data_IF_049171656856
#
_entry.id   IF_049171656856
#
_cell.length_a   1.000
_cell.length_b   1.000
_cell.length_c   1.000
_cell.angle_alpha   90.00
_cell.angle_beta   90.00
_cell.angle_gamma   90.00
#
_symmetry.space_group_name_H-M   'P 1'
#
loop_
_entity.id
_entity.type
_entity.pdbx_description
1 polymer ?
#
# COMPACT_ATOMS: atom_id res chain seq x y z
N UNK A 1 -57.10 13.94 -19.30
CA UNK A 1 -56.05 15.05 -20.09
C UNK A 1 -54.77 14.42 -19.06
N UNK A 2 -54.15 14.35 -19.87
CA UNK A 2 -52.60 13.93 -19.11
C UNK A 2 -52.43 12.86 -18.85
N UNK A 3 -52.22 12.01 -20.29
CA UNK A 3 -51.12 10.81 -20.34
C UNK A 3 -49.36 11.56 -20.18
N UNK A 4 -48.21 11.07 -20.75
CA UNK A 4 -47.74 9.86 -19.15
C UNK A 4 -46.20 9.78 -19.02
N UNK A 5 -45.84 9.70 -18.25
CA UNK A 5 -44.65 9.93 -17.44
C UNK A 5 -43.45 8.52 -18.35
N UNK A 6 -43.37 8.55 -19.37
CA UNK A 6 -42.15 7.73 -20.35
C UNK A 6 -41.22 7.63 -20.17
N UNK A 7 -40.22 6.50 -19.27
CA UNK A 7 -38.56 6.21 -19.87
C UNK A 7 -38.67 4.58 -19.52
N UNK A 8 -37.43 4.51 -20.34
CA UNK A 8 -37.84 3.89 -21.57
C UNK A 8 -37.69 2.54 -22.23
N UNK A 9 -37.32 2.17 -23.16
CA UNK A 9 -37.16 0.69 -23.52
C UNK A 9 -35.65 1.04 -24.10
N UNK A 10 -34.78 0.61 -23.12
CA UNK A 10 -33.29 0.42 -23.70
C UNK A 10 -33.16 -1.17 -24.10
N UNK A 11 -34.23 -1.41 -25.00
CA UNK A 11 -33.84 -2.25 -25.81
C UNK A 11 -33.33 -3.03 -27.18
N UNK A 12 -32.02 -2.46 -27.62
CA UNK A 12 -31.72 -2.69 -28.62
C UNK A 12 -32.48 -3.79 -29.19
N UNK A 13 -33.33 -3.93 -29.49
CA UNK A 13 -33.62 -4.55 -30.83
C UNK A 13 -32.61 -5.25 -31.98
N UNK A 14 -31.85 -5.74 -31.53
CA UNK A 14 -31.25 -6.45 -32.80
C UNK A 14 -31.98 -7.74 -33.08
N UNK A 15 -33.21 -7.60 -34.21
CA UNK A 15 -33.86 -8.98 -34.65
C UNK A 15 -33.25 -10.18 -34.67
N UNK A 16 -31.45 -10.28 -34.91
CA UNK A 16 -30.65 -11.15 -35.45
C UNK A 16 -29.57 -11.78 -34.15
N UNK A 17 -30.34 -11.28 -32.78
CA UNK A 17 -29.38 -11.68 -31.64
C UNK A 17 -29.83 -12.93 -31.54
N UNK A 18 -30.18 -14.09 -31.66
CA UNK A 18 -30.08 -15.28 -30.46
C UNK A 18 -29.87 -15.32 -29.30
N UNK A 19 -31.29 -14.81 -28.08
CA UNK A 19 -31.08 -14.78 -26.98
C UNK A 19 -30.49 -16.14 -26.57
N UNK A 20 -29.04 -15.94 -26.60
CA UNK A 20 -27.80 -16.74 -25.48
C UNK A 20 -28.30 -16.42 -24.44
N UNK A 21 -28.79 -17.32 -23.38
CA UNK A 21 -28.23 -16.96 -21.62
C UNK A 21 -27.07 -16.71 -21.37
N UNK A 22 -27.06 -15.78 -21.00
CA UNK A 22 -25.75 -15.34 -20.15
C UNK A 22 -24.76 -16.60 -19.86
N UNK A 23 -25.08 -17.34 -19.37
CA UNK A 23 -24.57 -18.39 -18.79
C UNK A 23 -23.80 -19.61 -20.40
N UNK A 24 -24.62 -19.53 -21.34
CA UNK A 24 -24.76 -20.32 -22.25
C UNK A 24 -23.71 -19.42 -22.58
N UNK A 25 -23.84 -18.52 -23.12
CA UNK A 25 -22.94 -17.37 -23.76
C UNK A 25 -20.94 -17.97 -22.67
N UNK A 26 -20.98 -17.73 -22.10
CA UNK A 26 -19.79 -17.58 -20.36
C UNK A 26 -19.32 -19.22 -21.30
N UNK A 27 -20.13 -20.30 -21.15
CA UNK A 27 -19.99 -21.67 -21.49
C UNK A 27 -18.85 -21.63 -22.76
N UNK A 28 -20.07 -21.70 -23.71
CA UNK A 28 -19.48 -21.89 -24.98
C UNK A 28 -18.01 -20.44 -25.13
N UNK A 29 -17.61 -19.33 -24.65
CA UNK A 29 -16.68 -18.66 -24.78
C UNK A 29 -15.46 -19.64 -24.41
N UNK A 30 -15.48 -20.12 -23.02
CA UNK A 30 -15.07 -21.04 -22.23
C UNK A 30 -14.33 -21.98 -23.14
N UNK A 31 -14.87 -23.12 -23.79
CA UNK A 31 -14.99 -23.98 -25.00
C UNK A 31 -13.98 -23.31 -25.67
N UNK A 32 -14.67 -22.33 -26.86
CA UNK A 32 -13.64 -22.42 -27.16
C UNK A 32 -12.03 -21.60 -27.12
N UNK A 33 -12.37 -20.93 -26.16
CA UNK A 33 -10.58 -20.81 -25.14
C UNK A 33 -9.71 -22.14 -25.23
N UNK A 34 -10.51 -23.03 -24.61
CA UNK A 34 -9.67 -24.07 -24.23
C UNK A 34 -9.28 -24.94 -25.21
N UNK A 35 -10.30 -25.16 -26.33
CA UNK A 35 -10.01 -25.83 -27.43
C UNK A 35 -8.57 -24.84 -28.28
N UNK A 36 -8.76 -23.28 -28.12
CA UNK A 36 -7.67 -22.97 -28.76
C UNK A 36 -6.32 -22.78 -27.85
N UNK A 37 -6.14 -23.10 -26.85
CA UNK A 37 -5.73 -23.81 -25.77
C UNK A 37 -4.67 -24.76 -26.11
N UNK A 38 -5.37 -25.82 -26.17
CA UNK A 38 -5.00 -27.46 -26.34
C UNK A 38 -4.76 -27.27 -27.94
N UNK A 39 -5.09 -26.54 -28.88
CA UNK A 39 -4.42 -26.94 -30.61
C UNK A 39 -2.88 -26.18 -30.47
N UNK A 40 -2.57 -25.28 -29.65
CA UNK A 40 -1.13 -24.66 -29.20
C UNK A 40 -0.05 -25.21 -28.47
N UNK A 41 -1.04 -26.69 -27.59
CA UNK A 41 0.17 -27.08 -27.13
C UNK A 41 -0.18 -26.28 -25.52
N UNK A 42 -0.55 -25.36 -25.27
CA UNK A 42 -0.35 -24.82 -24.07
C UNK A 42 -0.92 -25.23 -22.31
N UNK A 43 -1.15 -26.65 -22.62
CA UNK A 43 -1.42 -27.75 -22.09
C UNK A 43 -0.43 -28.75 -21.91
N UNK A 44 0.55 -28.77 -22.80
CA UNK A 44 1.86 -29.97 -23.13
C UNK A 44 2.97 -29.29 -22.16
N UNK A 45 3.54 -30.56 -21.51
CA UNK A 45 4.73 -30.08 -20.83
C UNK A 45 4.84 -29.39 -19.31
N UNK A 46 3.28 -28.96 -18.74
CA UNK A 46 2.94 -28.38 -17.67
C UNK A 46 3.78 -28.68 -16.53
N UNK A 47 4.37 -27.91 -15.60
CA UNK A 47 4.91 -27.94 -14.60
C UNK A 47 4.28 -29.10 -13.68
N UNK A 48 5.09 -30.26 -13.39
CA UNK A 48 4.21 -31.82 -12.19
C UNK A 48 3.53 -32.46 -13.45
N UNK A 49 3.56 -32.21 -14.83
CA UNK A 49 3.29 -33.62 -16.18
C UNK A 49 3.28 -34.56 -15.56
N UNK A 50 3.46 -35.90 -15.44
CA UNK A 50 3.74 -37.03 -15.12
C UNK A 50 4.63 -37.43 -13.64
N UNK A 51 4.06 -36.35 -12.93
CA UNK A 51 4.62 -36.43 -11.39
C UNK A 51 3.23 -36.92 -10.32
N UNK A 52 3.61 -37.99 -9.59
CA UNK A 52 2.61 -37.95 -8.61
C UNK A 52 1.96 -37.09 -7.76
N UNK A 53 0.62 -36.67 -8.04
CA UNK A 53 0.10 -35.82 -7.63
C UNK A 53 0.10 -35.75 -5.68
N UNK A 54 0.55 -34.84 -4.85
CA UNK A 54 0.49 -34.81 -3.49
C UNK A 54 -0.71 -34.29 -2.97
N UNK A 55 -1.61 -35.72 -2.81
CA UNK A 55 -2.81 -35.51 -3.03
C UNK A 55 -3.19 -35.87 -0.91
N UNK A 56 -2.43 -35.66 0.18
CA UNK A 56 -2.47 -35.37 1.34
C UNK A 56 -3.85 -35.40 2.04
N UNK A 57 -4.76 -34.82 1.28
CA UNK A 57 -6.22 -34.42 2.07
C UNK A 57 -7.23 -34.68 0.50
N UNK A 58 -6.99 -35.78 -0.15
CA UNK A 58 -7.61 -36.62 -0.89
C UNK A 58 -9.55 -36.32 -0.81
N UNK A 59 -10.13 -36.33 0.51
CA UNK A 59 -11.03 -36.09 0.90
C UNK A 59 -11.78 -34.57 0.77
N UNK A 60 -10.98 -33.65 1.11
CA UNK A 60 -11.11 -31.85 0.68
C UNK A 60 -11.60 -31.47 -0.43
N UNK A 61 -13.08 -31.04 -0.55
CA UNK A 61 -13.19 -30.45 -2.10
C UNK A 61 -12.21 -29.44 -1.96
N UNK A 62 -11.75 -28.33 -1.28
CA UNK A 62 -10.93 -27.63 -1.46
C UNK A 62 -9.85 -27.29 -1.34
N UNK A 63 -9.23 -28.83 -1.62
CA UNK A 63 -7.56 -29.62 -1.51
C UNK A 63 -6.79 -28.70 -2.47
N UNK A 64 -7.61 -28.22 -4.00
CA UNK A 64 -6.81 -27.65 -5.02
C UNK A 64 -6.61 -25.81 -4.89
N UNK A 65 -7.60 -25.36 -4.11
CA UNK A 65 -7.64 -24.34 -3.41
C UNK A 65 -6.56 -23.97 -1.94
N UNK A 66 -6.38 -24.95 -1.27
CA UNK A 66 -5.48 -24.99 -0.56
C UNK A 66 -3.90 -24.99 -1.31
N UNK A 67 -3.93 -25.70 -1.94
CA UNK A 67 -2.40 -25.84 -2.42
C UNK A 67 -1.91 -24.79 -3.63
N UNK A 68 -3.29 -24.46 -4.19
CA UNK A 68 -3.07 -22.95 -4.65
C UNK A 68 -2.02 -21.75 -4.25
N UNK A 69 -3.29 -21.60 -2.83
CA UNK A 69 -2.77 -20.55 -1.53
C UNK A 69 -1.25 -20.77 -1.33
N UNK A 70 -0.95 -22.27 -0.85
CA UNK A 70 0.36 -22.77 -0.46
C UNK A 70 1.55 -22.06 -1.61
N UNK A 71 1.28 -22.37 -2.59
CA UNK A 71 2.05 -22.45 -3.93
C UNK A 71 2.48 -21.10 -4.30
N UNK A 72 1.37 -19.84 -4.06
CA UNK A 72 1.19 -18.66 -4.65
C UNK A 72 1.02 -17.69 -3.03
N UNK A 73 1.49 -18.18 -2.38
CA UNK A 73 1.71 -17.85 -0.52
C UNK A 73 0.73 -16.74 -0.45
N UNK A 74 -0.98 -17.17 -0.61
CA UNK A 74 -1.73 -16.12 -0.55
C UNK A 74 -2.44 -16.63 1.20
N UNK A 75 -2.39 -15.71 1.37
CA UNK A 75 -2.45 -15.85 2.54
C UNK A 75 -4.15 -15.33 3.24
N UNK A 76 -5.32 -15.90 3.43
CA UNK A 76 -6.39 -15.56 3.74
C UNK A 76 -7.11 -15.19 5.21
N UNK A 77 -7.05 -14.09 5.64
CA UNK A 77 -6.80 -14.09 7.12
C UNK A 77 -8.58 -13.67 7.54
N UNK A 78 -9.04 -14.25 8.43
CA UNK A 78 -10.24 -13.58 9.17
C UNK A 78 -10.17 -12.21 9.60
N UNK A 79 -11.47 -11.79 9.18
CA UNK A 79 -11.80 -10.42 9.47
C UNK A 79 -10.80 -9.68 10.39
N UNK A 80 -10.95 -10.36 12.01
CA UNK A 80 -10.87 -10.23 13.04
C UNK A 80 -8.99 -9.81 13.37
N UNK A 81 -8.21 -10.84 12.57
CA UNK A 81 -7.02 -11.17 12.41
C UNK A 81 -6.34 -9.85 11.40
N UNK A 82 -7.31 -9.36 10.28
CA UNK A 82 -6.72 -8.61 9.08
C UNK A 82 -7.07 -7.32 10.45
N UNK A 83 -7.80 -6.71 10.79
CA UNK A 83 -8.22 -5.68 11.42
C UNK A 83 -7.28 -5.28 12.52
N UNK A 84 -6.51 -6.53 13.36
CA UNK A 84 -5.72 -5.91 14.07
C UNK A 84 -4.26 -5.81 13.61
N UNK A 85 -4.31 -6.17 12.20
CA UNK A 85 -2.92 -5.89 11.37
C UNK A 85 -3.02 -5.04 10.97
N UNK A 86 -4.56 -3.92 10.70
CA UNK A 86 -4.75 -3.17 10.03
C UNK A 86 -4.42 -1.97 10.97
N UNK A 87 -5.17 -1.80 12.58
CA UNK A 87 -4.88 -1.44 13.35
C UNK A 87 -3.70 -0.65 13.59
N UNK A 88 -3.00 -2.04 13.77
CA UNK A 88 -1.46 -1.52 14.34
C UNK A 88 -0.15 -1.45 13.21
N UNK A 89 -0.74 -1.33 11.71
CA UNK A 89 0.03 0.40 10.86
C UNK A 89 -0.59 0.87 10.53
N UNK A 90 -1.87 1.32 11.35
CA UNK A 90 -2.92 2.90 10.18
C UNK A 90 -1.65 3.58 11.10
N UNK A 91 -1.33 3.99 12.07
CA UNK A 91 -0.41 5.13 12.81
C UNK A 91 0.39 5.79 11.58
N UNK A 92 1.05 4.21 11.45
CA UNK A 92 2.22 4.60 9.92
C UNK A 92 1.87 4.84 8.87
N UNK A 93 0.59 4.43 8.26
CA UNK A 93 -0.17 4.74 6.89
C UNK A 93 -0.60 6.10 6.99
N UNK A 94 -1.50 6.92 8.30
CA UNK A 94 -2.02 8.20 8.32
C UNK A 94 -0.52 9.15 8.37
N UNK A 95 0.28 8.67 8.75
CA UNK A 95 1.84 9.32 8.78
C UNK A 95 2.54 9.64 7.59
N UNK A 96 2.04 8.94 6.39
CA UNK A 96 2.49 9.34 5.07
C UNK A 96 1.02 10.00 4.19
N UNK A 97 0.25 10.51 5.21
CA UNK A 97 -0.87 11.46 4.27
C UNK A 97 -0.61 12.98 4.20
N UNK A 98 -1.31 13.44 3.50
CA UNK A 98 -0.66 14.79 3.14
C UNK A 98 -1.19 15.89 4.20
N UNK A 99 -2.83 15.47 4.40
CA UNK A 99 -3.39 16.86 4.74
C UNK A 99 -4.63 16.06 6.27
N UNK A 100 -5.42 16.37 6.95
CA UNK A 100 -6.30 16.27 7.39
C UNK A 100 -7.24 15.49 7.42
N UNK A 101 -7.88 16.10 5.81
CA UNK A 101 -9.04 15.42 5.08
C UNK A 101 -8.66 14.11 5.02
N UNK A 102 -7.82 13.80 4.36
CA UNK A 102 -7.27 12.33 4.58
C UNK A 102 -7.01 11.23 5.27
N UNK A 103 -6.70 11.48 6.55
CA UNK A 103 -6.08 11.26 7.39
C UNK A 103 -7.39 10.95 8.10
N UNK A 104 -8.52 11.84 8.30
CA UNK A 104 -10.19 11.61 8.66
C UNK A 104 -10.81 11.02 7.85
N UNK A 105 -10.50 10.70 6.34
CA UNK A 105 -11.11 9.56 5.45
C UNK A 105 -10.88 7.91 5.60
N UNK A 106 -9.68 8.17 6.40
CA UNK A 106 -8.75 7.19 5.93
C UNK A 106 -9.28 6.11 7.54
N UNK A 107 -9.01 6.79 8.52
CA UNK A 107 -9.93 6.32 9.74
C UNK A 107 -11.08 6.17 9.74
N UNK A 108 -12.24 6.94 8.99
CA UNK A 108 -13.38 6.84 8.75
C UNK A 108 -13.34 5.47 7.86
N UNK A 109 -12.98 5.60 6.93
CA UNK A 109 -12.69 3.85 6.66
C UNK A 109 -12.20 2.74 7.11
N UNK A 110 -11.21 2.65 8.05
CA UNK A 110 -10.60 1.86 9.31
C UNK A 110 -12.27 1.55 9.97
N UNK A 111 -12.61 2.36 10.32
CA UNK A 111 -13.92 2.62 11.35
C UNK A 111 -15.30 1.64 10.65
N UNK A 112 -15.02 1.75 9.52
CA UNK A 112 -16.48 1.34 8.71
C UNK A 112 -16.21 -0.36 8.53
N UNK A 113 -14.86 -0.73 8.42
CA UNK A 113 -14.22 -1.77 7.95
C UNK A 113 -14.73 -2.64 9.53
N UNK A 114 -14.16 -2.23 10.44
CA UNK A 114 -14.73 -2.72 12.19
C UNK A 114 -15.92 -2.74 12.36
N UNK A 115 -16.90 -1.59 11.95
CA UNK A 115 -18.34 -1.88 12.50
C UNK A 115 -18.67 -2.99 11.41
N UNK A 116 -18.69 -2.87 9.93
CA UNK A 116 -19.13 -3.85 9.30
C UNK A 116 -18.72 -5.65 9.39
N UNK A 117 -17.30 -5.59 10.05
CA UNK A 117 -17.08 -6.79 10.52
C UNK A 117 -18.03 -7.19 11.89
N UNK A 118 -18.33 -6.48 12.94
CA UNK A 118 -19.15 -6.46 14.00
C UNK A 118 -20.36 -6.89 13.52
N UNK A 119 -20.97 -6.86 12.54
CA UNK A 119 -22.55 -7.01 11.90
C UNK A 119 -22.07 -8.79 11.55
N UNK A 120 -21.37 -8.94 11.30
CA UNK A 120 -20.96 -10.37 10.15
C UNK A 120 -20.97 -11.27 11.45
N UNK A 121 -21.44 -12.15 10.72
CA UNK A 121 -20.91 -14.07 11.92
C UNK A 121 -19.85 -13.61 11.63
N UNK A 122 -19.52 -13.95 13.30
CA UNK A 122 -17.99 -14.42 13.74
C UNK A 122 -17.42 -15.16 12.88
N UNK A 123 -16.80 -15.26 11.69
CA UNK A 123 -15.99 -16.24 11.24
C UNK A 123 -14.60 -15.58 11.96
N UNK A 124 -14.24 -17.25 13.09
CA UNK A 124 -12.61 -17.52 13.78
C UNK A 124 -12.34 -16.48 14.73
N UNK A 125 -11.47 -15.94 15.21
CA UNK A 125 -10.95 -15.69 16.84
C UNK A 125 -11.91 -14.56 16.75
N UNK A 126 -12.16 -13.97 18.21
CA UNK A 126 -12.97 -12.78 18.55
C UNK A 126 -12.64 -11.74 18.06
N UNK A 127 -13.15 -10.80 17.55
CA UNK A 127 -13.29 -9.46 16.99
C UNK A 127 -12.75 -8.44 18.42
N UNK A 128 -11.76 -8.24 18.79
CA UNK A 128 -11.37 -7.34 19.91
C UNK A 128 -11.06 -6.25 19.23
N UNK A 129 -10.80 -5.67 18.12
CA UNK A 129 -9.93 -4.37 17.43
C UNK A 129 -11.58 -3.09 17.29
N UNK A 130 -11.79 -2.43 18.25
CA UNK A 130 -12.37 -1.27 18.17
C UNK A 130 -12.42 -0.50 17.55
N UNK A 131 -13.69 0.76 16.74
CA UNK A 131 -13.42 1.77 16.10
C UNK A 131 -12.80 2.89 16.91
N UNK A 132 -11.44 3.54 15.93
CA UNK A 132 -11.28 4.73 16.92
C UNK A 132 -11.80 5.94 16.88
N UNK A 133 -11.61 6.72 17.55
CA UNK A 133 -12.12 8.31 17.65
C UNK A 133 -11.20 8.59 16.81
N UNK A 134 -11.60 10.03 15.79
CA UNK A 134 -11.63 10.31 14.32
C UNK A 134 -10.41 11.85 14.83
N UNK A 135 -10.99 12.52 16.09
CA UNK A 135 -10.64 13.57 16.50
C UNK A 135 -9.32 13.45 17.30
N UNK A 136 -9.35 12.59 18.31
CA UNK A 136 -8.03 11.93 19.15
C UNK A 136 -6.90 11.79 18.05
N UNK A 137 -7.43 10.70 17.03
CA UNK A 137 -6.42 10.02 16.14
C UNK A 137 -5.46 11.53 15.11
N UNK A 138 -6.62 12.35 14.55
CA UNK A 138 -5.96 13.95 13.98
C UNK A 138 -5.11 14.25 14.71
N UNK A 139 -5.56 14.79 16.24
CA UNK A 139 -4.73 15.70 17.23
C UNK A 139 -3.29 14.92 17.37
N UNK A 140 -3.59 13.50 17.46
CA UNK A 140 -2.19 12.54 18.13
C UNK A 140 -1.13 12.47 16.53
N UNK A 141 -1.70 12.68 15.18
CA UNK A 141 -0.57 13.20 14.22
C UNK A 141 -0.37 14.27 13.70
N UNK A 142 -1.20 15.44 13.87
CA UNK A 142 -1.11 16.88 13.87
C UNK A 142 0.55 16.54 15.15
N UNK A 143 0.67 15.98 16.28
CA UNK A 143 1.66 15.98 17.58
C UNK A 143 2.54 15.26 17.12
N UNK A 144 2.73 14.33 16.41
CA UNK A 144 3.48 13.74 15.09
C UNK A 144 3.93 15.09 14.71
N UNK A 145 3.56 14.98 13.41
CA UNK A 145 3.79 15.84 12.70
C UNK A 145 4.81 18.02 12.75
N UNK A 146 4.34 17.95 14.06
CA UNK A 146 4.75 19.34 14.92
C UNK A 146 6.35 18.85 15.36
N UNK A 147 5.93 17.43 15.94
CA UNK A 147 7.05 17.06 17.02
C UNK A 147 8.58 16.90 15.80
N UNK A 148 8.15 16.08 14.48
CA UNK A 148 9.14 15.71 13.11
C UNK A 148 9.71 17.56 12.90
N UNK A 149 8.77 18.26 12.52
CA UNK A 149 9.39 19.72 11.87
C UNK A 149 9.79 20.74 12.97
N UNK A 150 9.81 20.47 14.39
CA UNK A 150 10.84 20.91 15.34
C UNK A 150 11.99 20.28 15.32
N UNK A 151 11.88 18.88 14.91
CA UNK A 151 13.36 18.36 14.84
C UNK A 151 14.28 18.31 14.09
N UNK A 152 13.77 18.50 12.73
CA UNK A 152 14.42 18.70 11.11
C UNK A 152 14.67 20.45 11.51
N UNK A 153 13.84 21.30 12.13
CA UNK A 153 14.80 22.71 12.27
C UNK A 153 15.74 22.47 13.34
N UNK A 154 15.62 21.96 14.43
CA UNK A 154 16.66 21.52 15.10
C UNK A 154 18.59 21.20 14.58
N UNK A 155 17.79 20.11 14.10
CA UNK A 155 19.17 19.62 13.03
C UNK A 155 19.82 20.23 12.09
N UNK A 156 19.09 21.14 11.49
CA UNK A 156 18.80 21.97 9.92
C UNK A 156 20.01 23.63 11.11
N UNK A 157 19.37 23.90 12.51
CA UNK A 157 20.46 25.18 12.70
C UNK A 157 21.42 24.11 13.34
N UNK A 158 21.51 23.39 13.64
CA UNK A 158 22.59 22.48 14.00
C UNK A 158 23.73 22.59 13.09
N UNK A 159 23.32 21.63 11.99
CA UNK A 159 24.48 22.10 10.73
C UNK A 159 24.67 23.14 10.86
N UNK A 160 23.61 24.33 10.51
CA UNK A 160 24.12 25.35 10.11
C UNK A 160 25.08 26.28 11.14
N UNK A 161 24.89 26.27 12.19
CA UNK A 161 25.83 26.32 12.79
C UNK A 161 27.34 25.88 12.71
N UNK A 162 27.39 24.45 13.08
CA UNK A 162 28.82 23.50 12.57
C UNK A 162 29.19 24.46 11.19
N UNK A 163 28.75 24.18 9.75
CA UNK A 163 29.02 25.02 8.84
C UNK A 163 29.76 26.18 8.87
N UNK A 164 28.78 27.07 9.91
CA UNK A 164 29.59 28.66 10.09
C UNK A 164 30.69 28.14 11.02
N UNK A 165 31.07 27.74 11.96
CA UNK A 165 32.47 27.81 12.76
C UNK A 165 33.30 27.39 11.85
N UNK A 166 33.03 26.01 10.96
CA UNK A 166 34.13 25.26 9.65
C UNK A 166 34.69 26.38 9.04
N UNK A 167 33.92 27.09 8.80
CA UNK A 167 33.81 28.52 7.64
C UNK A 167 34.93 29.58 8.70
N UNK A 168 34.64 29.78 10.28
CA UNK A 168 35.14 30.20 10.48
C UNK A 168 36.86 29.83 11.03
N UNK A 169 36.86 28.69 11.18
CA UNK A 169 38.01 28.08 11.28
C UNK A 169 39.07 28.00 10.27
N UNK A 170 38.43 27.70 9.12
CA UNK A 170 39.05 28.53 7.80
C UNK A 170 39.59 29.58 7.37
N UNK A 171 38.78 29.91 7.69
CA UNK A 171 39.58 31.94 7.75
C UNK A 171 40.40 32.15 8.50
N UNK A 172 40.25 31.53 9.86
CA UNK A 172 41.27 31.71 10.64
C UNK A 172 42.66 31.10 10.21
N UNK A 173 42.56 29.96 9.94
CA UNK A 173 43.84 28.78 9.46
C UNK A 173 44.68 29.91 8.27
N UNK A 174 43.51 30.36 7.59
CA UNK A 174 44.25 31.18 5.88
C UNK A 174 44.62 32.33 6.85
N UNK A 175 44.16 33.18 7.39
CA UNK A 175 44.94 33.93 8.25
C UNK A 175 46.41 34.39 8.83
N UNK A 176 46.26 33.19 9.71
CA UNK A 176 47.81 32.25 10.19
C UNK A 176 48.58 32.48 8.69
N UNK A 177 48.56 31.35 8.28
CA UNK A 177 49.20 31.22 6.87
C UNK A 177 49.84 32.55 6.02
N UNK A 178 48.86 33.22 5.66
CA UNK A 178 49.03 34.80 5.59
C UNK A 178 50.13 35.51 6.00
N UNK A 179 49.96 35.43 7.30
CA UNK A 179 50.67 36.48 8.25
C UNK A 179 52.33 35.80 8.59
N UNK A 180 52.40 34.54 8.32
CA UNK A 180 53.52 33.49 8.70
C UNK A 180 54.73 33.98 7.57
N UNK A 181 53.89 33.65 6.29
CA UNK A 181 54.48 34.25 5.14
C UNK A 181 55.39 35.45 4.62
N UNK A 182 53.95 36.97 5.21
CA UNK A 182 54.32 37.88 5.78
C UNK A 182 55.74 38.34 6.53
N UNK A 183 55.87 37.74 7.71
CA UNK A 183 57.08 37.18 8.37
C UNK A 183 58.21 36.87 7.51
N UNK A 184 58.14 35.89 6.58
CA UNK A 184 59.51 35.55 6.26
C UNK A 184 59.69 36.36 5.43
N UNK A 185 59.18 37.33 4.72
CA UNK A 185 60.14 38.28 3.87
C UNK A 185 60.17 39.26 4.14
N UNK A 186 60.49 39.52 5.47
CA UNK A 186 60.99 40.85 6.07
C UNK A 186 62.37 40.86 6.10
N UNK A 187 63.25 39.00 6.50
CA UNK A 187 64.01 39.12 6.95
C UNK A 187 65.04 38.63 5.64
N UNK A 188 65.53 39.43 4.80
CA UNK A 188 66.50 39.32 4.04
C UNK A 188 67.87 40.10 4.48
N UNK A 189 68.78 39.51 5.09
CA UNK A 189 69.94 40.37 5.30
C UNK A 189 70.56 40.56 3.89
N UNK A 190 70.62 42.27 4.22
CA UNK A 190 71.78 42.66 3.63
C UNK A 190 72.82 42.65 4.11
N UNK A 191 73.62 42.38 2.86
CA UNK A 191 75.25 42.62 3.14
C UNK A 191 76.07 43.19 3.87
#
# INVERSE_FOLDING_TARGET
MREPESTPPLTFYNPAAFALDSEVAIALLADMHIRKAIERGEFDNLPGSGKPLDLSDAHDPDWWIKSFMKRERIVILPPSIQLRKDDAALDEQIDQLPNVAAVRHEVEQFNERVIRARYQLPAGPPLITMPRDIETTVAAWADRRTARADEARRTANEEARAREEAKMKDRDRRRLFRKRTRRSSRHSPET
#
